data_IF_569576610193
#
_entry.id   IF_569576610193
#
_cell.length_a   1.000
_cell.length_b   1.000
_cell.length_c   1.000
_cell.angle_alpha   90.00
_cell.angle_beta   90.00
_cell.angle_gamma   90.00
#
_symmetry.space_group_name_H-M   'P 1'
#
loop_
_entity.id
_entity.type
_entity.pdbx_description
1 polymer ?
#
# COMPACT_ATOMS: atom_id res chain seq x y z
N UNK A 1 5.75 -12.15 -4.98
CA UNK A 1 4.43 -11.33 -4.13
C UNK A 1 4.30 -11.72 -2.83
N UNK A 2 4.12 -11.12 -1.36
CA UNK A 2 4.04 -11.46 -0.24
C UNK A 2 2.43 -11.80 -0.10
N UNK A 3 2.00 -12.65 1.16
CA UNK A 3 0.52 -13.05 1.10
C UNK A 3 0.04 -11.84 1.51
N UNK A 4 0.63 -10.73 2.04
CA UNK A 4 -0.44 -9.54 2.47
C UNK A 4 -0.23 -8.79 1.39
N UNK A 5 0.40 -8.18 0.38
CA UNK A 5 0.11 -7.84 -0.29
C UNK A 5 -1.08 -8.76 -1.68
N UNK A 6 -1.03 -9.96 -1.74
CA UNK A 6 -1.84 -10.47 -2.21
C UNK A 6 -3.57 -10.17 -1.27
N UNK A 7 -3.57 -10.44 -0.10
CA UNK A 7 -4.82 -9.76 0.91
C UNK A 7 -5.16 -8.26 0.30
N UNK A 8 -3.98 -7.70 0.31
CA UNK A 8 -4.31 -6.28 -0.09
C UNK A 8 -5.21 -5.83 -0.97
N UNK A 9 -4.84 -6.80 -2.28
CA UNK A 9 -4.77 -6.52 -3.68
C UNK A 9 -6.74 -7.09 -3.58
N UNK A 10 -6.76 -8.46 -3.12
CA UNK A 10 -8.18 -8.74 -2.87
C UNK A 10 -9.13 -7.73 -1.65
N UNK A 11 -8.73 -6.80 -0.83
CA UNK A 11 -9.35 -5.83 0.01
C UNK A 11 -9.92 -5.03 -1.33
N UNK A 12 -8.89 -4.33 -2.59
CA UNK A 12 -9.19 -3.87 -2.72
C UNK A 12 -9.79 -3.63 -3.97
N UNK A 13 -10.38 -4.99 -4.79
CA UNK A 13 -11.19 -5.98 -5.39
C UNK A 13 -12.33 -5.82 -4.67
N UNK A 14 -12.59 -6.12 -3.47
CA UNK A 14 -13.98 -6.21 -2.76
C UNK A 14 -14.61 -4.94 -2.69
N UNK A 15 -13.68 -3.86 -1.88
CA UNK A 15 -14.29 -2.50 -1.89
C UNK A 15 -14.73 -2.03 -3.64
N UNK A 16 -14.48 -2.23 -4.54
CA UNK A 16 -14.72 -1.70 -5.85
C UNK A 16 -15.99 -2.23 -5.79
N UNK A 17 -15.54 -3.67 -5.85
CA UNK A 17 -16.91 -4.15 -6.16
C UNK A 17 -18.53 -4.33 -5.42
N UNK A 18 -18.25 -3.82 -4.17
CA UNK A 18 -19.47 -3.07 -3.42
C UNK A 18 -19.87 -1.65 -3.91
N UNK A 19 -18.50 -1.09 -4.14
CA UNK A 19 -18.94 0.26 -4.45
C UNK A 19 -19.45 0.82 -5.70
N UNK A 20 -18.64 -0.21 -6.37
CA UNK A 20 -19.87 -0.19 -8.54
C UNK A 20 -21.14 -1.16 -8.13
N UNK A 21 -21.50 -1.84 -7.24
CA UNK A 21 -22.74 -2.83 -7.33
C UNK A 21 -23.83 -2.28 -6.41
N UNK A 22 -23.42 -1.70 -5.07
CA UNK A 22 -23.86 -0.75 -4.19
C UNK A 22 -24.52 0.83 -4.28
N UNK A 23 -24.28 0.99 -5.31
CA UNK A 23 -24.08 2.81 -5.88
C UNK A 23 -25.38 3.27 -5.39
N UNK A 24 -25.46 4.42 -4.89
CA UNK A 24 -26.74 5.20 -3.79
C UNK A 24 -27.03 4.56 -2.40
N UNK A 25 -26.54 3.41 -2.07
CA UNK A 25 -26.62 2.77 -0.63
C UNK A 25 -25.35 3.48 0.15
N UNK A 26 -25.75 3.33 1.44
CA UNK A 26 -25.12 3.70 2.67
C UNK A 26 -23.60 2.97 2.68
N UNK A 27 -23.88 1.91 2.40
CA UNK A 27 -22.32 0.73 2.18
C UNK A 27 -21.72 0.94 0.65
N UNK A 28 -22.18 1.49 -0.68
CA UNK A 28 -21.15 1.69 -1.64
C UNK A 28 -20.67 3.02 -1.22
N UNK A 29 -20.92 4.24 -0.09
CA UNK A 29 -20.80 5.12 -0.04
C UNK A 29 -19.76 4.57 0.81
N UNK A 30 -19.83 4.17 2.05
CA UNK A 30 -18.57 3.79 2.78
C UNK A 30 -17.24 3.14 2.29
N UNK A 31 -17.40 1.91 1.28
CA UNK A 31 -16.56 1.77 0.18
C UNK A 31 -15.69 2.81 -0.47
N UNK A 32 -16.72 3.47 -0.95
CA UNK A 32 -15.82 4.56 -1.48
C UNK A 32 -14.92 5.71 -0.48
N UNK A 33 -15.02 5.87 0.99
CA UNK A 33 -14.83 6.04 1.89
C UNK A 33 -13.62 5.48 1.99
N UNK A 34 -14.13 4.60 2.44
CA UNK A 34 -12.59 3.48 2.82
C UNK A 34 -11.07 3.44 1.95
N UNK A 35 -11.80 3.76 0.40
CA UNK A 35 -10.84 3.55 -0.63
C UNK A 35 -10.12 4.68 -0.94
N UNK A 36 -10.57 5.95 -0.47
CA UNK A 36 -10.52 7.37 -0.45
C UNK A 36 -8.76 7.73 0.47
N UNK A 37 -10.04 7.23 1.57
CA UNK A 37 -8.76 6.77 2.85
C UNK A 37 -7.72 6.47 2.91
N UNK A 38 -7.49 5.11 2.20
CA UNK A 38 -6.54 4.11 1.83
C UNK A 38 -5.83 5.39 0.99
N UNK A 39 -5.75 5.30 -0.43
CA UNK A 39 -5.33 6.50 -0.88
C UNK A 39 -4.42 7.49 -0.08
N UNK A 40 -5.06 8.46 0.42
CA UNK A 40 -4.55 9.39 1.57
C UNK A 40 -3.43 9.19 2.49
N UNK A 41 -3.68 7.71 3.01
CA UNK A 41 -3.16 7.15 3.83
C UNK A 41 -1.77 6.37 3.27
N UNK A 42 -1.87 5.54 2.64
CA UNK A 42 -0.64 5.17 1.54
C UNK A 42 0.40 6.18 0.63
N UNK A 43 -0.30 7.63 0.39
CA UNK A 43 0.30 9.05 0.31
C UNK A 43 1.26 9.37 1.36
N UNK A 44 0.55 9.03 2.38
CA UNK A 44 1.13 9.35 4.01
C UNK A 44 2.71 8.48 3.87
N UNK A 45 2.40 7.75 3.61
CA UNK A 45 3.10 6.67 4.19
C UNK A 45 4.52 6.61 2.97
N UNK A 46 4.12 6.80 1.90
CA UNK A 46 5.08 7.28 0.57
C UNK A 46 6.43 8.27 1.78
N UNK A 47 5.90 9.69 2.24
CA UNK A 47 6.70 10.84 2.49
C UNK A 47 7.12 10.21 3.78
N UNK A 48 6.27 9.58 4.83
CA UNK A 48 7.17 8.73 6.00
C UNK A 48 7.86 8.10 6.05
N UNK A 49 8.54 7.13 4.66
CA UNK A 49 9.25 6.15 4.60
C UNK A 49 10.33 6.39 3.33
N UNK A 50 9.52 7.40 2.99
CA UNK A 50 11.06 8.14 1.78
C UNK A 50 12.50 7.67 2.10
N UNK A 51 12.89 8.11 3.40
CA UNK A 51 14.41 7.22 3.52
C UNK A 51 14.49 6.42 3.41
N UNK A 52 13.47 5.09 3.75
CA UNK A 52 13.57 3.82 3.67
C UNK A 52 13.58 3.41 1.99
N UNK A 53 12.66 3.93 1.30
CA UNK A 53 12.68 3.99 -0.16
C UNK A 53 13.88 4.42 -1.29
N UNK A 54 14.67 5.03 -0.02
CA UNK A 54 15.76 5.58 -0.66
C UNK A 54 17.10 4.44 -0.51
N UNK A 55 16.75 3.82 1.03
CA UNK A 55 17.84 2.61 1.59
C UNK A 55 17.71 1.55 1.37
N UNK A 56 16.69 1.58 0.84
CA UNK A 56 16.32 0.03 0.34
C UNK A 56 16.99 0.07 -1.76
N UNK A 57 17.55 -1.14 -1.86
CA UNK A 57 17.61 -1.81 -3.48
C UNK A 57 16.86 -1.33 -4.20
N UNK A 58 17.20 -1.42 -5.72
CA UNK A 58 16.08 -1.15 -6.75
C UNK A 58 16.39 0.24 -7.01
N UNK A 59 14.61 1.05 -7.82
CA UNK A 59 14.85 2.31 -7.73
C UNK A 59 13.96 3.03 -6.86
N UNK A 60 14.33 4.05 -7.01
CA UNK A 60 13.45 4.83 -5.75
C UNK A 60 12.08 5.13 -6.10
N UNK A 61 11.47 5.55 -7.48
CA UNK A 61 9.96 5.89 -8.07
C UNK A 61 9.70 4.34 -7.76
N UNK A 62 10.21 2.97 -7.98
CA UNK A 62 9.67 1.57 -7.72
C UNK A 62 9.34 0.99 -6.52
N UNK A 63 9.69 1.99 -5.15
CA UNK A 63 9.93 1.73 -4.12
C UNK A 63 8.93 2.60 -3.77
N UNK A 64 8.76 3.83 -4.07
CA UNK A 64 7.43 4.54 -3.89
C UNK A 64 6.57 3.98 -4.25
N UNK A 65 6.13 3.95 -5.58
CA UNK A 65 5.12 2.98 -6.07
C UNK A 65 4.63 1.71 -5.25
N UNK A 66 5.52 1.25 -4.61
CA UNK A 66 5.11 -0.08 -3.69
C UNK A 66 4.79 0.42 -2.63
N UNK A 67 4.94 1.33 -2.16
CA UNK A 67 4.83 1.57 -0.80
C UNK A 67 3.06 2.75 -1.00
N UNK A 68 2.67 3.35 -2.19
CA UNK A 68 1.84 3.80 -2.46
C UNK A 68 0.56 2.74 -2.54
N UNK A 69 0.86 1.09 -3.29
CA UNK A 69 0.05 0.63 -3.51
C UNK A 69 -0.14 -0.40 -2.59
N UNK A 70 0.73 -1.04 -1.90
CA UNK A 70 0.46 -1.54 -0.73
C UNK A 70 0.76 -1.32 0.89
N UNK A 71 1.58 -0.10 0.78
CA UNK A 71 1.09 0.70 1.67
C UNK A 71 2.71 0.02 3.27
N UNK A 72 2.21 -0.30 4.36
CA UNK A 72 3.01 -0.92 5.12
C UNK A 72 3.70 -2.54 5.04
N UNK A 73 2.63 -2.79 4.06
CA UNK A 73 3.21 -4.83 3.29
C UNK A 73 4.72 -4.65 2.73
N UNK A 74 4.74 -3.58 1.83
CA UNK A 74 5.97 -3.33 1.08
C UNK A 74 7.24 -2.54 2.12
N UNK A 75 6.68 -1.73 2.89
CA UNK A 75 7.96 -1.32 4.25
C UNK A 75 8.08 -2.58 4.48
N UNK A 76 7.46 -3.63 5.25
CA UNK A 76 8.42 -4.97 5.62
C UNK A 76 9.40 -5.83 4.71
N UNK A 77 8.96 -5.36 3.60
CA UNK A 77 10.50 -6.17 2.89
C UNK A 77 11.46 -5.30 2.70
N UNK A 78 11.02 -3.77 2.69
CA UNK A 78 11.93 -3.10 2.33
C UNK A 78 13.03 -3.24 3.97
N UNK A 79 12.74 -2.77 5.24
CA UNK A 79 13.03 -3.21 6.45
C UNK A 79 13.84 -4.43 6.26
N UNK A 80 13.71 -5.74 5.82
CA UNK A 80 14.59 -6.56 5.69
C UNK A 80 15.43 -6.90 4.74
N UNK A 81 15.39 -6.07 3.66
CA UNK A 81 16.46 -5.99 2.99
C UNK A 81 17.29 -4.99 3.04
N UNK A 82 17.19 -3.60 3.52
CA UNK A 82 18.03 -2.67 4.02
C UNK A 82 18.66 -3.34 5.34
N UNK A 83 18.03 -4.15 6.48
CA UNK A 83 19.45 -5.07 7.47
C UNK A 83 19.51 -6.09 6.72
N UNK A 84 19.59 -6.72 5.46
CA UNK A 84 20.27 -7.90 5.20
C UNK A 84 21.32 -7.03 4.53
N UNK A 85 21.58 -5.73 3.95
CA UNK A 85 22.73 -4.86 3.27
C UNK A 85 23.70 -4.71 4.35
N UNK A 86 23.51 -4.80 6.13
CA UNK A 86 24.23 -3.98 6.23
C UNK A 86 24.79 -5.07 7.30
N UNK A 87 25.87 -6.21 7.28
CA UNK A 87 26.94 -6.70 7.96
C UNK A 87 27.32 -5.70 9.20
N UNK A 88 27.45 -6.49 10.08
CA UNK A 88 27.77 -5.53 11.02
C UNK A 88 29.18 -5.82 10.93
#
# INVERSE_FOLDING_TARGET
MSAGKIGCLVLYAVLAAVALTEAGSSIGALAIWVLLVLVVVHAVEVVVFFRLCQQAGGSLPGNMLQVFVFGYFHTIEMKAAVAAKQPG
#
